data_IF_185103811888
#
_entry.id   IF_185103811888
#
_cell.length_a   1.000
_cell.length_b   1.000
_cell.length_c   1.000
_cell.angle_alpha   90.00
_cell.angle_beta   90.00
_cell.angle_gamma   90.00
#
_symmetry.space_group_name_H-M   'P 1'
#
loop_
_entity.id
_entity.type
_entity.pdbx_description
1 polymer ?
#
# COMPACT_ATOMS: atom_id res chain seq x y z
N UNK A 1 -2.35 -1.74 6.12
CA UNK A 1 -2.35 -0.72 4.75
C UNK A 1 -2.59 -1.21 4.00
N UNK A 2 -2.32 -0.67 2.95
CA UNK A 2 -3.19 -0.35 1.31
C UNK A 2 -2.30 0.01 0.58
N UNK A 3 -1.54 -0.01 -0.84
CA UNK A 3 -0.37 0.63 -1.44
C UNK A 3 -0.85 0.97 -3.20
N UNK A 4 -0.59 1.57 -3.55
CA UNK A 4 -0.35 1.44 -5.11
C UNK A 4 0.55 2.07 -5.48
N UNK A 5 1.77 1.08 -6.07
CA UNK A 5 2.66 1.91 -6.73
C UNK A 5 2.31 1.60 -8.40
N UNK A 6 2.32 3.10 -9.04
CA UNK A 6 1.81 3.07 -10.54
C UNK A 6 3.36 3.27 -10.93
N UNK A 7 3.60 2.73 -11.84
CA UNK A 7 5.49 2.53 -12.60
C UNK A 7 5.06 3.03 -14.00
N UNK A 8 5.18 4.46 -14.81
CA UNK A 8 4.83 4.53 -16.02
C UNK A 8 6.10 5.41 -16.47
N UNK A 9 6.53 5.44 -17.39
CA UNK A 9 7.06 6.78 -18.21
C UNK A 9 6.39 7.61 -18.92
N UNK A 10 5.38 7.88 -18.83
CA UNK A 10 4.63 8.49 -20.03
C UNK A 10 3.29 9.07 -19.41
N UNK A 11 2.70 10.07 -20.36
CA UNK A 11 1.38 10.72 -19.92
C UNK A 11 0.50 9.90 -20.41
N UNK A 12 -0.88 9.81 -19.34
CA UNK A 12 -1.93 9.48 -19.47
C UNK A 12 -2.47 10.15 -20.64
N UNK A 13 -3.35 9.41 -21.56
CA UNK A 13 -3.53 9.95 -23.07
C UNK A 13 -5.36 9.23 -23.55
N UNK A 14 -5.84 8.69 -22.71
CA UNK A 14 -7.11 8.31 -22.92
C UNK A 14 -7.79 7.42 -21.36
N UNK A 15 -9.35 7.47 -21.30
CA UNK A 15 -9.71 8.00 -19.99
C UNK A 15 -9.58 8.96 -19.29
N UNK A 16 -10.28 8.77 -18.29
CA UNK A 16 -10.83 9.35 -16.69
C UNK A 16 -9.52 9.84 -16.92
N UNK A 17 -9.05 11.18 -15.85
CA UNK A 17 -7.82 11.50 -15.46
C UNK A 17 -6.97 10.88 -14.51
N UNK A 18 -6.45 10.48 -14.59
CA UNK A 18 -5.62 9.49 -13.74
C UNK A 18 -5.70 10.17 -12.20
N UNK A 19 -5.61 11.44 -11.98
CA UNK A 19 -5.73 12.33 -10.49
C UNK A 19 -6.75 11.91 -9.88
N UNK A 20 -7.90 11.79 -10.78
CA UNK A 20 -9.21 11.74 -9.75
C UNK A 20 -9.56 10.27 -9.51
N UNK A 21 -9.04 8.89 -10.16
CA UNK A 21 -9.23 8.25 -9.62
C UNK A 21 -8.00 8.04 -8.34
N UNK A 22 -6.76 8.17 -8.44
CA UNK A 22 -6.34 8.39 -7.24
C UNK A 22 -6.47 9.06 -6.11
N UNK A 23 -7.25 10.30 -6.38
CA UNK A 23 -8.28 10.71 -5.39
C UNK A 23 -8.82 9.21 -4.72
N UNK A 24 -10.09 8.66 -5.52
CA UNK A 24 -11.11 7.79 -5.29
C UNK A 24 -10.10 6.43 -4.54
N UNK A 25 -8.74 6.31 -4.74
CA UNK A 25 -8.13 5.31 -4.43
C UNK A 25 -7.73 6.01 -2.55
N UNK A 26 -7.63 7.10 -2.48
CA UNK A 26 -7.53 7.59 -1.00
C UNK A 26 -8.40 7.34 -0.52
N UNK A 27 -9.42 7.93 -0.39
CA UNK A 27 -10.99 7.58 -0.08
C UNK A 27 -10.92 6.47 0.28
N UNK A 28 -10.35 5.49 -0.20
CA UNK A 28 -10.91 3.28 0.31
C UNK A 28 -9.47 3.62 0.88
N UNK A 29 -8.62 4.52 1.31
CA UNK A 29 -7.91 4.09 2.31
C UNK A 29 -6.38 3.40 1.52
N UNK A 30 -6.36 3.76 0.26
CA UNK A 30 -5.33 2.77 -0.27
C UNK A 30 -4.25 4.66 -0.80
N UNK A 31 -3.41 4.40 -0.68
CA UNK A 31 -1.90 5.23 -0.96
C UNK A 31 -1.49 4.68 -2.13
N UNK A 32 -1.17 6.09 -3.06
CA UNK A 32 -0.82 6.06 -4.17
C UNK A 32 0.35 6.38 -4.60
N UNK A 33 1.09 5.67 -4.74
CA UNK A 33 2.36 6.31 -5.02
C UNK A 33 3.34 5.97 -6.50
N UNK A 34 3.63 6.68 -7.46
CA UNK A 34 4.04 7.09 -8.35
C UNK A 34 5.49 7.44 -8.76
N UNK A 35 6.23 6.24 -9.81
CA UNK A 35 7.44 6.06 -10.56
C UNK A 35 7.59 6.43 -11.72
N UNK A 36 7.96 7.64 -12.30
CA UNK A 36 8.39 7.99 -13.66
C UNK A 36 9.74 7.48 -13.99
N UNK A 37 10.05 6.75 -15.10
CA UNK A 37 11.03 5.79 -16.08
C UNK A 37 11.41 6.79 -16.51
N UNK A 38 12.84 7.55 -17.00
CA UNK A 38 13.86 8.40 -17.83
C UNK A 38 14.35 7.43 -18.28
N UNK A 39 14.42 7.37 -19.39
CA UNK A 39 15.77 6.69 -20.74
C UNK A 39 16.78 7.55 -21.18
N UNK A 40 17.73 7.90 -21.44
CA UNK A 40 18.05 8.70 -21.94
C UNK A 40 18.29 10.22 -22.74
N UNK A 41 17.05 10.54 -21.97
CA UNK A 41 15.96 11.92 -22.41
C UNK A 41 14.93 12.33 -20.68
N UNK A 42 14.26 13.16 -21.37
CA UNK A 42 13.84 13.74 -20.44
C UNK A 42 12.29 13.42 -20.27
N UNK A 43 11.92 13.17 -19.25
CA UNK A 43 10.24 13.04 -18.94
C UNK A 43 9.94 14.63 -19.24
N UNK A 44 8.79 15.13 -20.09
CA UNK A 44 8.19 16.38 -20.83
C UNK A 44 7.82 16.71 -19.02
N UNK A 45 8.18 18.42 -19.08
CA UNK A 45 7.29 19.15 -18.22
C UNK A 45 5.84 18.29 -17.57
N UNK A 46 5.34 17.98 -18.85
CA UNK A 46 3.54 18.13 -18.52
C UNK A 46 3.83 16.04 -17.51
N UNK A 47 4.64 15.84 -17.75
CA UNK A 47 4.63 14.16 -17.33
C UNK A 47 5.15 14.09 -16.00
N UNK A 48 5.99 15.24 -15.79
CA UNK A 48 6.19 14.96 -14.49
C UNK A 48 5.39 15.78 -13.04
N UNK A 49 4.32 16.97 -14.29
CA UNK A 49 3.42 17.42 -13.46
C UNK A 49 2.56 16.16 -13.27
N UNK A 50 2.04 15.19 -14.17
CA UNK A 50 1.19 14.49 -13.97
C UNK A 50 1.55 13.76 -13.00
N UNK A 51 2.92 13.00 -13.32
CA UNK A 51 3.17 11.79 -11.62
C UNK A 51 2.88 12.80 -10.64
N UNK A 52 3.37 13.77 -10.25
CA UNK A 52 2.99 14.59 -9.00
C UNK A 52 1.64 14.80 -8.62
N UNK A 53 0.84 15.38 -9.81
CA UNK A 53 -0.46 15.30 -9.65
C UNK A 53 -1.44 14.39 -8.66
N UNK A 54 -0.89 12.64 -9.49
CA UNK A 54 -1.54 11.65 -9.62
C UNK A 54 -1.16 11.39 -7.99
N UNK A 55 -0.15 11.15 -7.53
CA UNK A 55 0.59 10.65 -6.34
C UNK A 55 0.02 11.55 -5.03
N UNK A 56 0.13 13.02 -5.56
CA UNK A 56 -0.37 14.13 -4.39
C UNK A 56 -2.43 14.02 -3.88
N UNK A 57 -3.18 13.58 -5.39
CA UNK A 57 -4.25 12.92 -5.01
C UNK A 57 -4.36 12.19 -4.48
N UNK A 58 -3.64 10.93 -4.67
CA UNK A 58 -3.46 9.63 -4.07
C UNK A 58 -3.13 9.70 -2.03
N UNK A 59 -2.61 10.81 -2.28
CA UNK A 59 -1.81 10.83 -0.62
C UNK A 59 -0.35 10.42 -0.51
N UNK A 60 -0.02 9.71 -1.93
CA UNK A 60 1.17 9.47 -1.65
C UNK A 60 2.68 10.39 -2.00
N UNK A 61 3.51 9.62 -2.71
CA UNK A 61 4.69 10.17 -3.24
C UNK A 61 5.36 9.92 -4.65
N UNK A 62 5.80 11.09 -5.19
CA UNK A 62 6.22 10.34 -6.76
C UNK A 62 7.47 11.20 -6.88
N UNK A 63 8.21 10.21 -7.80
CA UNK A 63 10.06 9.89 -8.27
C UNK A 63 10.10 9.69 -9.78
N UNK A 64 11.00 10.44 -10.49
CA UNK A 64 11.09 10.35 -11.65
C UNK A 64 12.64 10.22 -11.39
N UNK A 65 13.09 8.75 -11.91
CA UNK A 65 13.90 7.99 -12.12
C UNK A 65 14.84 7.14 -13.03
N UNK A 66 16.07 6.94 -12.72
CA UNK A 66 16.94 6.24 -14.04
C UNK A 66 16.03 4.70 -14.14
N UNK A 67 16.32 3.70 -14.82
CA UNK A 67 15.86 2.60 -14.71
C UNK A 67 16.78 2.03 -14.05
N UNK A 68 18.21 2.21 -13.87
CA UNK A 68 19.02 1.39 -12.57
C UNK A 68 18.50 1.97 -11.43
N UNK A 69 18.02 3.02 -11.19
CA UNK A 69 17.49 3.26 -9.86
C UNK A 69 16.10 2.91 -9.07
N UNK A 70 15.57 2.12 -10.21
CA UNK A 70 14.15 1.97 -10.05
C UNK A 70 13.77 1.04 -8.67
N UNK A 71 14.54 -0.21 -8.89
CA UNK A 71 14.35 -0.90 -7.19
C UNK A 71 14.48 -0.36 -6.19
N UNK A 72 16.05 0.43 -6.11
CA UNK A 72 15.86 0.98 -4.48
C UNK A 72 14.82 2.14 -4.05
N UNK A 73 14.32 2.72 -5.04
CA UNK A 73 13.60 3.68 -5.33
C UNK A 73 11.86 3.83 -4.87
N UNK A 74 11.52 2.17 -5.28
CA UNK A 74 10.35 1.81 -5.03
C UNK A 74 10.66 1.28 -3.17
N UNK A 75 11.59 0.71 -3.50
CA UNK A 75 11.90 0.47 -1.73
C UNK A 75 11.54 1.60 -0.89
N UNK A 76 12.31 2.27 -0.98
CA UNK A 76 12.32 3.66 -0.22
C UNK A 76 10.46 4.37 -0.16
N UNK A 77 9.91 3.92 -1.03
CA UNK A 77 8.97 4.97 -1.32
C UNK A 77 7.76 4.01 -0.24
N UNK A 78 7.97 2.58 -0.75
CA UNK A 78 7.09 2.00 -0.43
C UNK A 78 7.32 2.27 1.25
N UNK A 79 8.30 2.33 1.97
CA UNK A 79 8.14 2.39 3.29
C UNK A 79 7.97 3.70 3.70
N UNK A 80 8.69 5.05 3.10
CA UNK A 80 8.49 6.48 3.71
C UNK A 80 7.08 6.11 3.30
N UNK A 81 6.11 5.98 2.43
CA UNK A 81 4.50 6.52 2.51
C UNK A 81 3.84 5.39 3.74
N UNK A 82 4.95 4.04 3.82
CA UNK A 82 3.87 3.44 5.31
C UNK A 82 4.43 4.37 6.53
N UNK A 83 5.63 4.96 6.95
CA UNK A 83 5.99 5.86 7.88
C UNK A 83 4.70 6.76 8.16
N UNK A 84 4.65 7.61 7.09
CA UNK A 84 4.12 9.06 6.71
C UNK A 84 2.59 8.38 7.55
N UNK A 85 1.54 6.88 6.68
CA UNK A 85 0.61 6.35 7.00
C UNK A 85 0.50 6.29 8.18
N UNK A 86 1.31 5.60 8.88
CA UNK A 86 1.44 5.78 10.90
C UNK A 86 1.42 7.11 11.74
N UNK A 87 2.16 7.59 10.97
CA UNK A 87 2.73 9.00 11.68
C UNK A 87 1.30 9.90 11.53
N UNK A 88 0.69 9.68 10.47
CA UNK A 88 -0.88 10.39 10.02
C UNK A 88 -1.77 9.83 10.92
N UNK A 89 -1.54 8.76 11.20
CA UNK A 89 -2.75 7.70 12.44
C UNK A 89 -2.99 8.19 13.50
N UNK A 90 -1.53 8.23 14.09
CA UNK A 90 -1.17 8.48 15.65
C UNK A 90 -1.16 9.92 15.69
N UNK A 91 -0.75 10.88 15.00
CA UNK A 91 -1.47 12.33 14.81
C UNK A 91 -2.73 12.12 15.24
N UNK A 92 -3.44 11.64 14.07
CA UNK A 92 -4.86 11.86 14.37
C UNK A 92 -5.40 11.03 15.87
N UNK A 93 -5.37 10.30 16.35
CA UNK A 93 -5.72 9.49 17.55
C UNK A 93 -5.30 10.54 19.14
N UNK A 94 -3.97 10.72 18.50
CA UNK A 94 -3.38 12.19 19.89
C UNK A 94 -3.82 13.09 19.81
N UNK A 95 -4.90 13.82 18.82
CA UNK A 95 -5.33 14.98 18.69
C UNK A 95 -6.55 15.03 19.27
N UNK A 96 -7.44 12.98 18.88
CA UNK A 96 -8.79 13.31 19.44
C UNK A 96 -8.54 12.92 21.09
N UNK A 97 -7.39 12.40 21.98
CA UNK A 97 -7.41 12.48 22.81
C UNK A 97 -7.04 13.43 23.77
N UNK A 98 -6.10 14.29 23.54
CA UNK A 98 -5.40 15.89 24.00
C UNK A 98 -6.17 17.11 23.41
N UNK A 99 -7.30 16.67 22.52
CA UNK A 99 -7.80 17.94 21.91
C UNK A 99 -7.08 19.12 21.32
N UNK A 100 -7.26 19.73 20.74
CA UNK A 100 -7.01 21.17 19.78
C UNK A 100 -6.52 21.87 20.68
N UNK A 101 -5.90 21.64 22.04
CA UNK A 101 -4.90 22.79 22.90
C UNK A 101 -3.16 21.95 22.15
N UNK A 102 -3.69 21.33 21.60
CA UNK A 102 -1.85 20.64 20.90
C UNK A 102 -1.81 20.22 19.18
N UNK A 103 -2.18 21.51 18.33
CA UNK A 103 -1.89 22.08 17.25
C UNK A 103 -0.36 21.08 16.62
N UNK A 104 0.53 20.61 17.00
CA UNK A 104 1.59 20.19 16.86
C UNK A 104 1.62 18.51 17.47
N UNK A 105 0.37 17.98 17.38
CA UNK A 105 0.56 16.10 17.34
C UNK A 105 2.05 15.74 18.52
N UNK A 106 2.62 14.74 17.62
CA UNK A 106 3.46 14.19 18.74
C UNK A 106 4.74 14.86 19.07
N UNK A 107 4.86 16.17 17.98
CA UNK A 107 5.68 17.42 18.75
C UNK A 107 5.17 18.05 19.82
N UNK A 108 3.94 18.16 20.10
CA UNK A 108 3.15 19.00 21.52
C UNK A 108 3.80 18.03 22.74
N UNK A 109 4.03 16.42 22.53
CA UNK A 109 4.28 15.74 23.19
C UNK A 109 5.68 16.17 24.28
N UNK A 110 5.93 15.92 25.60
CA UNK A 110 7.46 16.09 26.38
C UNK A 110 7.99 14.97 25.90
N UNK A 111 9.20 15.38 25.86
CA UNK A 111 10.48 14.74 25.33
C UNK A 111 10.73 13.36 25.60
N UNK A 112 10.45 12.97 26.04
CA UNK A 112 10.07 10.89 27.55
C UNK A 112 8.89 10.41 26.59
N UNK A 113 7.76 11.05 26.39
CA UNK A 113 6.79 10.74 26.13
C UNK A 113 6.88 10.58 24.43
N UNK A 114 7.65 11.48 23.89
CA UNK A 114 7.86 11.41 22.23
C UNK A 114 8.87 10.46 22.07
N UNK A 115 10.00 10.19 22.65
CA UNK A 115 10.42 8.76 22.26
C UNK A 115 9.86 7.76 22.55
N UNK A 116 8.90 7.62 23.55
CA UNK A 116 8.07 6.14 23.26
C UNK A 116 7.32 6.41 22.34
N UNK A 117 6.46 6.92 21.94
CA UNK A 117 5.69 7.50 20.44
C UNK A 117 6.51 6.99 19.59
N UNK A 118 7.43 7.52 19.20
CA UNK A 118 8.58 7.25 18.08
C UNK A 118 8.72 5.63 17.97
N UNK A 119 9.43 5.28 19.05
CA UNK A 119 9.44 3.93 19.06
C UNK A 119 8.67 3.02 18.93
N UNK A 120 7.12 3.02 19.22
CA UNK A 120 5.78 2.78 18.99
C UNK A 120 5.41 2.54 17.48
N UNK A 121 5.74 3.77 16.89
CA UNK A 121 5.82 3.91 15.61
C UNK A 121 6.96 2.63 14.30
N UNK A 122 7.76 3.05 14.96
CA UNK A 122 8.63 2.26 14.53
C UNK A 122 8.00 0.50 14.78
N UNK A 123 7.77 0.00 16.13
CA UNK A 123 7.14 -1.25 15.63
C UNK A 123 5.81 -1.49 15.24
N UNK A 124 5.20 -0.22 14.53
CA UNK A 124 3.75 -0.61 14.03
C UNK A 124 4.51 -0.68 12.22
N UNK A 125 5.74 0.02 12.23
CA UNK A 125 5.81 -0.28 10.80
C UNK A 125 6.44 -1.36 10.53
N UNK A 126 6.94 -2.11 11.50
CA UNK A 126 7.51 -3.53 11.46
C UNK A 126 6.63 -4.46 11.13
N UNK A 127 5.77 -4.44 12.34
CA UNK A 127 4.75 -5.52 12.13
C UNK A 127 2.98 -5.12 11.49
N UNK A 128 2.63 -4.08 10.83
CA UNK A 128 1.39 -3.76 10.17
C UNK A 128 1.54 -4.52 9.16
N UNK A 129 0.40 -5.12 9.03
CA UNK A 129 0.06 -5.78 7.65
C UNK A 129 0.21 -4.59 6.46
N UNK A 130 0.88 -5.35 5.52
CA UNK A 130 0.71 -4.00 3.89
C UNK A 130 0.70 -5.32 2.79
N UNK A 131 -0.22 -4.26 1.74
CA UNK A 131 -0.82 -4.78 0.82
C UNK A 131 -0.42 -3.76 -0.53
N UNK A 132 0.49 -4.12 -0.89
CA UNK A 132 0.80 -3.25 -2.41
C UNK A 132 0.23 -3.72 -3.53
N UNK A 133 0.07 -3.06 -4.26
CA UNK A 133 -0.57 -3.78 -5.81
C UNK A 133 0.46 -2.70 -7.02
N UNK A 134 1.31 -3.85 -7.40
CA UNK A 134 1.85 -3.10 -8.53
C UNK A 134 1.13 -2.61 -9.93
N UNK A 135 1.15 -1.49 -10.43
CA UNK A 135 0.57 -1.41 -11.87
C UNK A 135 1.35 -0.89 -12.43
N UNK A 136 1.88 -1.28 -13.63
CA UNK A 136 3.04 -1.38 -14.27
C UNK A 136 2.63 -0.87 -15.65
N UNK A 137 2.80 0.07 -16.35
CA UNK A 137 2.62 0.80 -17.98
C UNK A 137 3.13 -0.44 -18.68
N UNK A 138 2.69 -0.60 -19.97
CA UNK A 138 3.30 -1.88 -20.88
C UNK A 138 3.22 -1.34 -21.58
N UNK A 139 2.90 -0.11 -21.94
CA UNK A 139 3.20 0.75 -23.13
C UNK A 139 4.55 0.73 -24.12
N UNK A 140 4.78 0.84 -25.43
CA UNK A 140 5.50 0.64 -26.25
C UNK A 140 7.27 1.19 -25.67
N UNK A 141 7.37 2.44 -24.74
CA UNK A 141 8.05 2.86 -24.45
C UNK A 141 8.58 2.65 -23.01
N UNK A 142 8.03 1.01 -22.74
CA UNK A 142 8.38 0.67 -21.46
C UNK A 142 9.00 -0.72 -21.90
N UNK A 143 9.45 -1.02 -23.23
CA UNK A 143 10.14 -2.38 -23.66
C UNK A 143 11.38 -2.16 -23.17
N UNK A 144 12.44 -1.25 -23.22
CA UNK A 144 13.64 -1.10 -22.80
C UNK A 144 13.59 -1.49 -21.32
N UNK A 145 12.93 -0.90 -20.37
CA UNK A 145 12.95 -0.75 -19.20
C UNK A 145 12.33 -1.99 -17.99
N UNK A 146 11.56 -3.08 -18.80
CA UNK A 146 10.90 -4.15 -18.01
C UNK A 146 11.68 -4.96 -17.71
N UNK A 147 12.82 -4.97 -18.13
CA UNK A 147 14.39 -5.59 -17.18
C UNK A 147 14.57 -4.88 -16.00
N UNK A 148 14.36 -3.86 -16.01
CA UNK A 148 14.68 -3.09 -14.29
C UNK A 148 13.36 -2.99 -13.94
N UNK A 149 12.09 -3.07 -14.01
CA UNK A 149 10.87 -3.61 -13.38
C UNK A 149 10.69 -4.79 -12.85
N UNK A 150 11.09 -5.69 -13.81
CA UNK A 150 11.56 -7.47 -12.89
C UNK A 150 12.55 -7.13 -12.20
N UNK A 151 13.34 -6.64 -11.95
CA UNK A 151 14.33 -6.76 -10.56
C UNK A 151 14.04 -6.01 -9.56
N UNK A 152 13.67 -4.98 -10.09
CA UNK A 152 12.65 -4.29 -9.01
C UNK A 152 11.03 -5.17 -7.88
N UNK A 153 11.01 -5.42 -9.02
CA UNK A 153 9.90 -6.19 -8.33
C UNK A 153 10.25 -7.43 -7.53
N UNK A 154 11.40 -8.58 -7.90
CA UNK A 154 12.15 -9.32 -7.39
C UNK A 154 12.67 -8.55 -6.09
N UNK A 155 13.42 -7.22 -5.79
CA UNK A 155 13.74 -6.70 -4.89
C UNK A 155 12.47 -6.28 -3.71
N UNK A 156 11.86 -5.76 -4.36
CA UNK A 156 10.44 -5.25 -3.24
C UNK A 156 10.21 -6.23 -2.65
N UNK A 157 9.73 -7.71 -3.33
CA UNK A 157 9.38 -8.74 -2.39
C UNK A 157 10.26 -9.00 -1.70
N UNK A 158 11.77 -9.71 -2.08
CA UNK A 158 12.88 -10.01 -0.37
C UNK A 158 12.50 -8.60 0.25
N UNK A 159 12.27 -7.01 -0.26
CA UNK A 159 12.27 -6.62 1.08
C UNK A 159 11.19 -6.73 1.69
N UNK A 160 9.66 -6.72 1.10
CA UNK A 160 8.67 -7.24 1.77
C UNK A 160 8.66 -8.66 2.88
N UNK A 161 9.25 -9.36 2.56
CA UNK A 161 9.47 -10.85 3.27
C UNK A 161 10.42 -10.25 4.56
N UNK A 162 11.54 -9.73 4.28
CA UNK A 162 12.22 -8.81 5.39
C UNK A 162 11.38 -8.84 6.53
N UNK A 163 10.55 -8.40 6.28
CA UNK A 163 9.37 -7.42 7.31
C UNK A 163 8.56 -8.50 8.42
N UNK A 164 8.45 -8.49 9.77
CA UNK A 164 8.09 -9.00 10.68
C UNK A 164 5.92 -9.20 10.26
N UNK A 165 5.72 -7.95 9.39
CA UNK A 165 4.03 -7.80 9.47
C UNK A 165 3.75 -8.57 8.32
N UNK A 166 2.46 -9.13 7.73
CA UNK A 166 2.33 -9.57 6.72
C UNK A 166 2.57 -8.45 5.14
N UNK A 167 3.29 -8.96 4.54
CA UNK A 167 3.25 -8.61 3.83
C UNK A 167 2.70 -9.04 2.41
N UNK A 168 1.74 -8.39 1.35
CA UNK A 168 1.03 -9.41 0.16
C UNK A 168 1.70 -8.47 -1.04
N UNK A 169 1.50 -9.10 -1.99
CA UNK A 169 2.16 -8.04 -3.75
C UNK A 169 1.50 -8.59 -4.31
N UNK A 170 0.67 -7.82 -5.44
CA UNK A 170 -0.75 -8.83 -6.66
C UNK A 170 0.22 -7.22 -7.40
N UNK A 171 0.45 -7.88 -8.88
CA UNK A 171 1.15 -7.25 -10.15
C UNK A 171 -0.62 -7.35 -11.31
N UNK A 172 -0.08 -5.92 -11.94
CA UNK A 172 -1.03 -5.46 -12.81
C UNK A 172 -0.06 -5.05 -13.85
N UNK A 173 -0.33 -4.71 -15.03
CA UNK A 173 -0.31 -4.48 -16.36
C UNK A 173 -1.31 -3.17 -17.20
N UNK A 174 -0.70 -2.13 -18.20
CA UNK A 174 -1.90 -1.87 -18.86
C UNK A 174 -1.77 -0.92 -20.10
N UNK A 175 -1.51 -0.86 -21.16
CA UNK A 175 -3.14 -1.43 -20.93
C UNK A 175 -2.87 -3.32 -21.41
N UNK A 176 -4.46 -3.32 -21.38
CA UNK A 176 -4.63 -4.88 -21.71
C UNK A 176 -4.18 -5.27 -23.13
N UNK A 177 -4.05 -6.41 -23.25
CA UNK A 177 -4.05 -7.13 -24.98
C UNK A 177 -4.56 -7.46 -25.63
N UNK A 178 -6.32 -7.05 -25.12
CA UNK A 178 -8.06 -6.77 -26.00
C UNK A 178 -8.35 -5.15 -25.55
N UNK A 179 -8.98 -5.11 -26.35
CA UNK A 179 -9.95 -3.73 -26.57
C UNK A 179 -10.98 -3.54 -25.70
N UNK A 180 -10.67 -2.77 -24.46
CA UNK A 180 -11.83 -2.50 -23.54
C UNK A 180 -11.45 -3.38 -22.27
N UNK A 181 -9.86 -4.00 -22.11
CA UNK A 181 -9.47 -4.11 -20.71
C UNK A 181 -8.88 -2.88 -20.55
N UNK A 182 -8.76 -2.56 -19.25
CA UNK A 182 -8.07 -1.54 -19.01
C UNK A 182 -6.54 -1.46 -18.74
N UNK A 183 -6.64 -2.84 -17.63
CA UNK A 183 -5.44 -3.36 -17.08
C UNK A 183 -5.77 -4.77 -16.57
N UNK A 184 -4.51 -5.81 -17.03
CA UNK A 184 -4.79 -7.43 -16.70
C UNK A 184 -4.01 -7.43 -15.19
N UNK A 185 -4.28 -8.77 -14.66
CA UNK A 185 -3.59 -8.98 -13.19
C UNK A 185 -2.85 -10.20 -13.86
N UNK A 186 -1.30 -9.75 -13.75
CA UNK A 186 -0.21 -10.66 -13.83
C UNK A 186 -0.34 -11.31 -12.74
N UNK A 187 -0.28 -11.18 -11.55
CA UNK A 187 -0.14 -12.08 -10.15
C UNK A 187 -1.25 -11.42 -9.82
N UNK A 188 -1.52 -12.56 -9.03
CA UNK A 188 -2.94 -12.13 -7.64
C UNK A 188 -1.75 -11.96 -6.20
N UNK A 189 -2.79 -11.62 -5.50
CA UNK A 189 -2.23 -11.31 -3.80
C UNK A 189 -1.16 -12.54 -3.75
N UNK A 190 0.25 -12.45 -3.49
CA UNK A 190 1.08 -13.40 -3.12
C UNK A 190 2.30 -12.88 -1.97
N UNK A 191 2.77 -13.51 -1.33
CA UNK A 191 3.89 -13.21 -0.26
C UNK A 191 4.92 -14.00 -0.71
N UNK A 192 4.72 -14.74 -1.44
CA UNK A 192 5.83 -15.72 -2.54
C UNK A 192 6.52 -15.20 -3.43
N UNK A 193 8.21 -14.97 -3.23
CA UNK A 193 8.88 -14.47 -4.63
C UNK A 193 9.12 -15.61 -5.79
N UNK A 194 8.94 -16.83 -5.95
CA UNK A 194 8.91 -17.88 -6.72
C UNK A 194 8.07 -17.40 -8.05
N UNK A 195 6.94 -16.95 -7.57
CA UNK A 195 5.65 -16.49 -8.81
C UNK A 195 5.86 -15.42 -9.55
N UNK A 196 6.79 -14.52 -9.01
CA UNK A 196 7.00 -13.60 -9.58
C UNK A 196 8.18 -13.49 -11.10
N UNK A 197 8.88 -14.84 -10.61
CA UNK A 197 9.51 -15.11 -11.86
C UNK A 197 9.23 -15.32 -13.37
N UNK A 198 7.89 -15.38 -13.77
CA UNK A 198 7.18 -15.89 -14.57
C UNK A 198 6.41 -14.28 -15.47
N UNK A 199 6.44 -13.38 -14.81
CA UNK A 199 5.22 -12.51 -14.61
C UNK A 199 5.34 -11.82 -16.19
N UNK A 200 6.90 -11.73 -17.26
CA UNK A 200 6.88 -10.63 -18.27
C UNK A 200 6.98 -11.11 -19.11
N UNK A 201 7.44 -12.37 -19.36
CA UNK A 201 7.30 -13.20 -20.40
C UNK A 201 6.50 -13.19 -21.50
N UNK A 202 4.71 -12.49 -21.45
CA UNK A 202 3.56 -12.54 -22.06
C UNK A 202 3.50 -10.98 -22.25
N UNK A 203 3.76 -10.35 -22.35
CA UNK A 203 3.59 -8.39 -22.15
C UNK A 203 3.22 -8.22 -24.10
N UNK A 204 2.62 -8.19 -24.10
CA UNK A 204 2.29 -7.93 -25.75
C UNK A 204 2.46 -6.12 -25.44
N UNK A 205 3.64 -5.57 -25.41
CA UNK A 205 3.61 -3.69 -25.38
C UNK A 205 3.03 -3.52 -26.26
N UNK A 206 1.56 -3.01 -26.40
CA UNK A 206 0.87 -2.19 -27.89
C UNK A 206 0.43 -1.00 -27.48
N UNK A 207 0.06 0.38 -27.66
CA UNK A 207 -1.41 0.70 -27.48
C UNK A 207 -1.43 2.24 -26.86
N UNK A 208 -2.61 2.50 -26.55
CA UNK A 208 -2.57 3.74 -25.77
C UNK A 208 -2.30 3.37 -23.87
N UNK A 209 -2.37 4.74 -23.01
CA UNK A 209 -1.75 4.69 -21.49
C UNK A 209 -3.05 5.15 -20.85
N UNK A 210 -4.21 3.72 -20.56
CA UNK A 210 -5.01 4.64 -19.56
C UNK A 210 -5.09 4.21 -18.06
N UNK A 211 -4.19 5.23 -18.14
CA UNK A 211 -3.77 5.13 -16.32
C UNK A 211 -4.69 4.78 -15.52
N UNK A 212 -5.80 6.20 -15.69
CA UNK A 212 -7.15 6.49 -15.17
C UNK A 212 -7.91 5.24 -14.81
N UNK A 213 -8.31 4.36 -15.88
CA UNK A 213 -9.00 3.31 -15.28
C UNK A 213 -8.65 2.37 -14.98
N UNK A 214 -6.76 2.23 -15.45
CA UNK A 214 -6.24 0.84 -14.96
C UNK A 214 -6.14 1.08 -13.03
N UNK A 215 -5.84 2.24 -12.63
CA UNK A 215 -6.51 2.63 -11.39
C UNK A 215 -7.19 2.39 -10.63
N UNK A 216 -8.40 2.57 -11.44
CA UNK A 216 -10.08 1.88 -10.88
C UNK A 216 -10.19 0.35 -10.71
N UNK A 217 -9.62 0.02 -11.76
CA UNK A 217 -9.65 -2.16 -11.93
C UNK A 217 -8.57 -1.89 -10.52
N UNK A 218 -7.44 -1.54 -10.16
CA UNK A 218 -6.84 -2.15 -8.84
C UNK A 218 -7.64 -1.61 -7.71
N UNK A 219 -8.39 -0.30 -7.83
CA UNK A 219 -9.05 -0.03 -6.26
C UNK A 219 -10.34 -0.97 -6.68
N UNK A 220 -10.88 -1.28 -7.87
CA UNK A 220 -12.18 -2.71 -7.12
C UNK A 220 -11.16 -3.72 -7.05
N UNK A 221 -9.97 -4.55 -7.23
CA UNK A 221 -9.67 -5.42 -7.14
C UNK A 221 -9.36 -5.43 -5.42
N UNK A 222 -8.94 -3.97 -5.01
CA UNK A 222 -8.75 -4.17 -3.17
C UNK A 222 -9.92 -3.93 -2.54
N UNK A 223 -10.88 -4.05 -3.57
CA UNK A 223 -12.54 -4.71 -2.46
C UNK A 223 -13.08 -5.58 -2.22
N UNK A 224 -12.53 -6.36 -4.16
CA UNK A 224 -13.13 -7.89 -3.80
C UNK A 224 -12.59 -9.10 -3.01
N UNK A 225 -11.39 -9.14 -2.44
CA UNK A 225 -10.97 -9.14 -1.09
C UNK A 225 -11.35 -10.02 -0.23
N UNK A 226 -11.88 -10.96 0.24
CA UNK A 226 -12.36 -11.05 1.22
C UNK A 226 -11.48 -10.09 2.74
N UNK A 227 -12.03 -9.45 3.20
CA UNK A 227 -11.78 -9.21 4.42
C UNK A 227 -11.19 -10.31 5.24
N UNK A 228 -10.09 -10.62 5.68
CA UNK A 228 -9.76 -11.64 6.44
C UNK A 228 -10.14 -11.30 8.15
N UNK A 229 -11.37 -11.00 8.36
CA UNK A 229 -11.83 -10.98 9.90
C UNK A 229 -10.83 -11.66 11.08
N UNK A 230 -9.85 -10.63 11.22
CA UNK A 230 -9.30 -11.03 12.57
C UNK A 230 -9.52 -11.48 13.36
N UNK A 231 -10.02 -12.68 13.45
CA UNK A 231 -11.15 -13.63 14.79
C UNK A 231 -9.47 -13.78 15.69
N UNK A 232 -8.96 -12.66 16.31
CA UNK A 232 -8.65 -13.00 17.78
C UNK A 232 -8.78 -11.87 18.67
N UNK A 233 -10.09 -11.70 19.35
CA UNK A 233 -10.37 -10.69 20.41
C UNK A 233 -11.78 -11.33 20.77
N UNK A 234 -12.12 -12.05 20.97
CA UNK A 234 -13.14 -12.48 21.79
C UNK A 234 -12.44 -12.22 23.49
N UNK A 235 -12.77 -10.95 23.69
CA UNK A 235 -12.95 -10.87 25.24
C UNK A 235 -13.70 -11.36 26.11
N UNK A 236 -13.29 -12.84 26.42
CA UNK A 236 -14.14 -13.08 27.78
C UNK A 236 -14.32 -12.59 28.59
N UNK A 237 -15.90 -11.85 28.93
CA UNK A 237 -16.00 -11.15 30.29
C UNK A 237 -15.40 -11.68 31.11
N UNK A 238 -14.49 -11.08 31.92
CA UNK A 238 -14.34 -11.38 33.72
C UNK A 238 -15.61 -10.65 34.44
N UNK A 239 -16.26 -11.86 34.85
CA UNK A 239 -17.74 -11.69 36.13
C UNK A 239 -16.89 -11.52 36.84
N UNK A 240 -16.34 -10.30 37.79
CA UNK A 240 -15.81 -9.61 39.02
C UNK A 240 -17.40 -8.82 39.47
N UNK A 241 -18.51 -10.17 40.14
CA UNK A 241 -19.38 -9.73 41.19
C UNK A 241 -18.77 -10.77 42.57
N UNK A 242 -18.62 -9.91 43.80
CA UNK A 242 -18.31 -10.60 44.93
C UNK A 242 -19.44 -10.50 46.11
N UNK A 243 -19.52 -11.80 46.95
CA UNK A 243 -20.00 -11.96 48.32
C UNK A 243 -20.76 -13.20 48.67
N UNK A 244 -20.84 -13.93 49.47
CA UNK A 244 -20.05 -14.19 50.55
C UNK A 244 -21.15 -15.39 51.19
N UNK A 245 -19.94 -16.00 52.09
CA UNK A 245 -20.26 -17.26 53.23
C UNK A 245 -21.85 -16.56 53.70
N UNK A 246 -22.45 -18.19 53.58
CA UNK A 246 -22.85 -19.03 54.91
C UNK A 246 -23.35 -20.03 54.53
N UNK A 247 -23.26 -21.10 55.49
CA UNK A 247 -23.63 -22.65 56.10
C UNK A 247 -24.48 -23.45 55.47
N UNK A 248 -24.20 -24.64 55.39
CA UNK A 248 -25.15 -25.90 55.83
C UNK A 248 -24.68 -27.19 54.85
N UNK A 249 -24.17 -27.97 55.54
CA UNK A 249 -24.85 -29.36 55.88
C UNK A 249 -25.55 -30.34 55.50
N UNK A 250 -24.98 -31.50 54.82
CA UNK A 250 -25.52 -32.24 55.05
C UNK A 250 -26.65 -32.95 53.62
N UNK A 251 -25.89 -34.06 52.45
CA UNK A 251 -26.84 -35.46 52.79
C UNK A 251 -26.94 -36.09 51.79
N UNK A 252 -26.75 -37.37 51.86
CA UNK A 252 -26.59 -38.33 50.47
C UNK A 252 -28.09 -38.25 49.82
N UNK A 253 -28.32 -39.31 48.56
CA UNK A 253 -29.61 -40.08 48.10
C UNK A 253 -28.89 -40.83 47.06
N UNK A 254 -29.26 -42.01 47.73
CA UNK A 254 -29.10 -43.13 46.02
C UNK A 254 -30.20 -43.12 45.50
N UNK A 255 -30.18 -43.54 44.15
CA UNK A 255 -30.81 -44.62 43.19
C UNK A 255 -29.65 -44.65 42.51
#
# INVERSE_FOLDING_TARGET
MKQILLITDGCSNVGIQPAIAAAEARENGITVNVVGIVDYGTIGQLGACEIEEIAGAGGGVSRIVQSHELSQTIQMMTRKTVVQTIQQAVNKELKLILGDATTDGVQALPLEKRSEVVRVMDDMTEQSALKVALLIDASASMKPKLAAVEEAIRDLMLSLQARSGKSELCVFHFPGPYGGEEAVQDLEWTDEITRAKKLFQRLNMRGTTPTGPALLKVIDYYRTVPRTVDKEAEVVPINHHERMEMDGVWSDYIV
#
